data_IF_277517092149
#
_entry.id   IF_277517092149
#
_cell.length_a   1.000
_cell.length_b   1.000
_cell.length_c   1.000
_cell.angle_alpha   90.00
_cell.angle_beta   90.00
_cell.angle_gamma   90.00
#
_symmetry.space_group_name_H-M   'P 1'
#
loop_
_entity.id
_entity.type
_entity.pdbx_description
1 polymer ?
#
# COMPACT_ATOMS: atom_id res chain seq x y z
N UNK A 1 9.85 -19.39 -2.79
CA UNK A 1 9.01 -18.81 -2.24
C UNK A 1 8.46 -17.72 -2.93
N UNK A 2 7.56 -17.73 -3.37
CA UNK A 2 6.90 -16.46 -4.26
C UNK A 2 5.51 -15.72 -3.52
N UNK A 3 5.80 -14.56 -2.67
CA UNK A 3 4.71 -14.37 -2.01
C UNK A 3 4.08 -13.01 -1.99
N UNK A 4 3.19 -12.89 -1.94
CA UNK A 4 2.50 -10.99 -1.86
C UNK A 4 2.11 -10.88 -0.79
N UNK A 5 2.80 -9.77 -0.66
CA UNK A 5 2.75 -9.05 1.12
C UNK A 5 1.93 -7.16 0.83
N UNK A 6 1.00 -7.37 0.55
CA UNK A 6 0.03 -5.99 0.61
C UNK A 6 -0.19 -5.32 2.11
N UNK A 7 0.60 -3.96 2.65
CA UNK A 7 0.10 -3.36 3.52
C UNK A 7 -0.37 -2.00 3.83
N UNK A 8 -1.11 -1.38 4.42
CA UNK A 8 -1.64 0.23 4.14
C UNK A 8 -2.19 0.47 5.83
N UNK A 9 -1.65 2.10 5.69
CA UNK A 9 -1.87 2.60 6.81
C UNK A 9 -1.52 4.10 6.89
N UNK A 10 -1.82 4.75 8.13
CA UNK A 10 -1.31 6.48 8.28
C UNK A 10 0.07 6.83 7.52
N UNK A 11 0.56 7.49 7.40
CA UNK A 11 1.90 8.27 7.72
C UNK A 11 2.43 7.89 8.83
N UNK A 12 3.61 7.50 8.86
CA UNK A 12 4.84 7.46 9.57
C UNK A 12 4.45 6.23 10.88
N UNK A 13 3.33 5.10 10.40
CA UNK A 13 3.13 3.97 10.44
C UNK A 13 4.53 2.80 10.74
N UNK A 14 5.34 3.31 10.20
CA UNK A 14 6.33 2.43 9.74
C UNK A 14 6.32 1.36 8.21
N UNK A 15 5.19 1.98 7.11
CA UNK A 15 5.02 1.03 6.11
C UNK A 15 6.60 0.70 5.58
N UNK A 16 7.26 2.16 5.07
CA UNK A 16 8.71 2.04 4.43
C UNK A 16 9.61 0.49 5.15
N UNK A 17 9.61 0.66 6.89
CA UNK A 17 10.58 0.16 7.24
C UNK A 17 10.42 -1.48 7.50
N UNK A 18 8.82 -2.29 7.18
CA UNK A 18 8.43 -2.88 7.05
C UNK A 18 8.59 -3.73 5.67
N UNK A 19 9.06 -3.08 4.97
CA UNK A 19 8.89 -3.46 3.32
C UNK A 19 10.79 -3.67 3.38
N UNK A 20 11.69 -2.74 4.03
CA UNK A 20 13.21 -2.98 3.88
C UNK A 20 13.50 -3.91 4.76
N UNK A 21 13.02 -4.35 5.77
CA UNK A 21 12.92 -5.51 6.71
C UNK A 21 13.06 -6.82 5.72
N UNK A 22 12.26 -7.33 5.29
CA UNK A 22 12.15 -8.30 4.46
C UNK A 22 13.10 -8.94 3.63
N UNK A 23 14.51 -7.65 3.29
CA UNK A 23 15.75 -8.21 2.58
C UNK A 23 16.34 -9.41 3.38
N UNK A 24 16.03 -9.24 4.95
CA UNK A 24 16.77 -10.04 5.76
C UNK A 24 16.64 -11.54 5.67
N UNK A 25 15.71 -11.68 5.34
CA UNK A 25 14.86 -13.04 4.80
C UNK A 25 15.80 -13.39 4.11
N UNK A 26 16.08 -13.03 2.96
CA UNK A 26 17.44 -13.72 1.98
C UNK A 26 18.71 -13.03 2.21
N UNK A 27 19.56 -13.70 3.00
CA UNK A 27 20.58 -13.46 3.59
C UNK A 27 21.79 -13.01 2.09
N UNK A 28 21.45 -13.50 1.13
CA UNK A 28 22.64 -13.11 -0.40
C UNK A 28 21.28 -12.43 -1.18
N UNK A 29 20.32 -12.15 -0.91
CA UNK A 29 19.59 -11.58 -1.94
C UNK A 29 19.46 -10.11 -2.18
N UNK A 30 18.88 -9.34 -3.43
CA UNK A 30 18.64 -7.93 -3.12
C UNK A 30 17.34 -7.65 -3.61
N UNK A 31 16.90 -6.41 -3.25
CA UNK A 31 15.87 -6.01 -2.54
C UNK A 31 15.83 -4.99 -3.50
N UNK A 32 14.70 -4.49 -4.76
CA UNK A 32 14.50 -3.81 -5.76
C UNK A 32 13.54 -3.02 -5.40
N UNK A 33 13.45 -1.69 -4.91
CA UNK A 33 12.61 -0.98 -4.53
C UNK A 33 12.31 0.30 -5.19
N UNK A 34 11.04 0.38 -5.68
CA UNK A 34 10.58 1.04 -6.67
C UNK A 34 9.77 2.01 -5.58
N UNK A 35 10.39 3.23 -5.29
CA UNK A 35 9.83 4.45 -4.88
C UNK A 35 9.00 5.65 -5.47
N UNK A 36 8.04 5.68 -5.52
CA UNK A 36 6.93 6.85 -5.62
C UNK A 36 6.66 7.60 -4.79
N UNK A 37 7.08 7.81 -3.49
CA UNK A 37 6.83 8.56 -2.35
C UNK A 37 7.83 8.95 -1.49
N UNK A 38 8.74 9.04 -1.68
CA UNK A 38 10.30 9.22 -0.87
C UNK A 38 10.12 8.37 0.10
N UNK A 39 9.96 6.96 -0.06
CA UNK A 39 10.02 6.08 0.89
C UNK A 39 11.47 6.08 1.45
N UNK A 40 11.93 6.20 0.62
CA UNK A 40 14.03 5.70 0.74
C UNK A 40 14.30 6.68 1.86
N UNK A 41 14.14 7.66 1.58
CA UNK A 41 15.02 8.95 2.18
C UNK A 41 14.46 8.97 3.84
N UNK A 42 13.52 8.40 4.08
CA UNK A 42 12.24 9.10 5.31
C UNK A 42 12.86 6.89 5.78
N UNK A 43 13.52 6.32 5.42
CA UNK A 43 13.70 5.10 6.57
C UNK A 43 15.05 3.90 6.10
N UNK A 44 15.74 4.45 5.29
CA UNK A 44 17.15 3.10 5.03
C UNK A 44 18.02 4.32 6.00
N UNK A 45 18.09 5.18 6.35
CA UNK A 45 18.87 5.55 7.51
C UNK A 45 19.10 4.79 9.19
N UNK A 46 18.07 3.86 9.46
CA UNK A 46 17.19 3.07 10.26
C UNK A 46 18.07 1.69 10.05
N UNK A 47 18.27 1.36 8.70
CA UNK A 47 19.36 0.17 8.81
C UNK A 47 20.50 0.22 8.48
N UNK A 48 21.32 -1.07 9.10
CA UNK A 48 22.47 -1.12 8.98
C UNK A 48 23.08 -0.97 7.51
N UNK A 49 24.81 -0.36 7.19
CA UNK A 49 24.90 -0.27 6.17
C UNK A 49 25.00 -1.37 5.07
N UNK A 50 25.46 -2.60 6.01
CA UNK A 50 25.26 -4.13 5.38
C UNK A 50 24.06 -4.24 4.58
N UNK A 51 22.85 -3.96 5.03
CA UNK A 51 21.84 -3.85 4.76
C UNK A 51 21.24 -2.75 3.37
N UNK A 52 21.46 -1.42 3.97
CA UNK A 52 20.70 -0.36 2.87
C UNK A 52 21.89 -0.91 1.55
N UNK A 53 23.07 -1.36 1.17
CA UNK A 53 23.62 -1.79 0.28
C UNK A 53 23.05 -3.05 -0.52
N UNK A 54 22.45 -2.90 -0.05
CA UNK A 54 21.00 -4.40 -0.31
C UNK A 54 19.84 -4.36 -1.05
N UNK A 55 19.47 -2.76 -0.99
CA UNK A 55 18.27 -2.22 -1.03
C UNK A 55 18.67 -1.40 -2.61
N UNK A 56 18.20 -1.89 -3.40
CA UNK A 56 18.64 -0.70 -4.96
C UNK A 56 17.19 0.08 -5.01
N UNK A 57 17.33 1.18 -4.65
CA UNK A 57 15.97 2.16 -5.30
C UNK A 57 15.52 2.78 -6.01
N UNK A 58 14.90 2.49 -6.86
CA UNK A 58 14.83 3.30 -8.28
C UNK A 58 13.10 4.40 -8.12
N UNK A 59 13.47 5.74 -8.17
CA UNK A 59 12.89 6.56 -7.73
C UNK A 59 12.01 6.84 -8.89
N UNK A 60 10.18 6.98 -9.07
CA UNK A 60 9.18 7.71 -9.43
C UNK A 60 8.60 8.58 -9.72
N UNK A 61 9.42 10.19 -9.43
CA UNK A 61 8.56 11.09 -9.19
C UNK A 61 6.88 11.10 -9.49
N UNK A 62 5.98 12.01 -8.47
CA UNK A 62 4.75 12.42 -8.94
C UNK A 62 4.74 13.04 -10.37
N UNK A 63 3.98 12.80 -11.20
CA UNK A 63 4.22 13.19 -12.51
C UNK A 63 2.76 14.38 -12.35
N UNK A 64 2.95 15.90 -12.20
CA UNK A 64 2.01 16.75 -12.07
C UNK A 64 0.76 16.29 -13.10
N UNK A 65 -0.18 16.85 -12.50
CA UNK A 65 -1.95 16.09 -13.56
C UNK A 65 -1.75 17.40 -14.75
N UNK A 66 -1.45 18.17 -14.63
CA UNK A 66 -1.45 19.24 -15.82
C UNK A 66 -0.22 19.30 -16.58
N UNK A 67 0.35 17.70 -17.06
CA UNK A 67 1.24 17.42 -17.61
C UNK A 67 0.11 16.60 -18.68
N UNK A 68 -0.84 16.31 -18.08
CA UNK A 68 -1.99 15.50 -18.91
C UNK A 68 -1.60 15.60 -20.60
N UNK A 69 -1.13 14.59 -21.39
CA UNK A 69 -0.99 14.72 -22.69
C UNK A 69 0.45 15.12 -23.23
N UNK A 70 1.32 15.52 -22.39
CA UNK A 70 2.56 15.52 -22.79
C UNK A 70 3.76 14.72 -23.08
N UNK A 71 3.07 13.40 -22.78
CA UNK A 71 4.02 12.04 -22.50
C UNK A 71 4.62 11.73 -21.58
N UNK A 72 4.95 12.59 -20.63
CA UNK A 72 5.43 12.23 -19.79
C UNK A 72 5.14 11.51 -18.25
N UNK A 73 3.73 11.41 -18.34
CA UNK A 73 3.40 10.29 -17.56
C UNK A 73 3.18 8.75 -18.57
N UNK A 74 2.71 8.70 -19.43
CA UNK A 74 3.44 7.33 -20.62
C UNK A 74 5.00 7.38 -20.24
N UNK A 75 6.02 7.97 -20.31
CA UNK A 75 7.27 8.34 -20.13
C UNK A 75 7.51 7.51 -19.13
N UNK A 76 6.89 7.66 -17.91
CA UNK A 76 7.36 7.25 -16.16
C UNK A 76 6.75 6.20 -16.15
N UNK A 77 5.93 5.81 -16.43
CA UNK A 77 5.09 4.26 -16.35
C UNK A 77 5.42 3.25 -17.31
N UNK A 78 6.45 3.70 -18.91
CA UNK A 78 7.46 2.50 -19.43
C UNK A 78 8.52 2.57 -18.52
N UNK A 79 9.22 3.26 -17.94
CA UNK A 79 10.59 3.85 -17.17
C UNK A 79 10.06 2.61 -16.31
N UNK A 80 8.92 2.40 -15.62
CA UNK A 80 8.47 1.37 -14.75
C UNK A 80 8.60 0.30 -14.95
N UNK A 81 7.81 0.09 -16.05
CA UNK A 81 7.20 -1.47 -16.45
C UNK A 81 8.89 -1.97 -16.84
N UNK A 82 9.64 -1.25 -17.30
CA UNK A 82 11.06 -1.88 -17.77
C UNK A 82 12.23 -1.64 -16.64
N UNK A 83 12.03 -1.07 -15.75
CA UNK A 83 12.49 -1.64 -14.22
C UNK A 83 12.03 -2.76 -13.92
N UNK A 84 11.04 -2.69 -13.66
CA UNK A 84 10.11 -3.80 -13.05
C UNK A 84 10.64 -5.18 -13.98
N UNK A 85 10.13 -5.32 -14.70
CA UNK A 85 10.80 -6.09 -15.92
C UNK A 85 12.24 -6.97 -15.64
N UNK A 86 13.41 -6.24 -15.90
CA UNK A 86 14.72 -5.88 -15.21
C UNK A 86 14.85 -6.37 -14.14
N UNK A 87 14.12 -5.94 -12.86
CA UNK A 87 14.52 -6.20 -11.55
C UNK A 87 13.16 -8.71 -11.51
N UNK A 88 12.27 -8.36 -12.32
CA UNK A 88 11.82 -10.22 -12.45
C UNK A 88 12.83 -10.82 -12.75
N UNK A 89 13.38 -10.54 -14.24
CA UNK A 89 14.56 -11.39 -14.97
C UNK A 89 15.58 -11.68 -13.94
N UNK A 90 16.29 -10.73 -12.77
CA UNK A 90 17.13 -10.55 -12.30
C UNK A 90 17.44 -12.07 -11.37
N UNK A 91 18.43 -12.84 -11.07
CA UNK A 91 18.52 -14.19 -10.19
C UNK A 91 18.96 -13.69 -9.00
N UNK A 92 19.50 -12.39 -8.76
CA UNK A 92 20.18 -12.03 -7.27
C UNK A 92 18.78 -11.21 -6.42
N UNK A 93 17.80 -10.40 -7.43
CA UNK A 93 16.61 -10.06 -6.48
C UNK A 93 15.55 -10.89 -6.19
N UNK A 94 15.55 -10.50 -5.08
CA UNK A 94 14.59 -11.70 -4.28
C UNK A 94 13.56 -11.35 -3.53
N UNK A 95 13.33 -9.62 -3.13
CA UNK A 95 12.26 -8.86 -3.11
C UNK A 95 12.05 -7.39 -3.80
N UNK A 96 10.78 -7.84 -4.68
CA UNK A 96 10.82 -6.14 -4.99
C UNK A 96 9.41 -5.80 -4.15
N UNK A 97 9.95 -4.26 -3.55
CA UNK A 97 9.20 -3.41 -3.18
C UNK A 97 8.67 -1.98 -3.65
N UNK A 98 7.26 -2.24 -3.92
CA UNK A 98 6.60 -1.16 -4.32
C UNK A 98 6.18 -0.33 -3.00
N UNK A 99 6.65 0.89 -3.19
CA UNK A 99 6.65 2.00 -2.09
C UNK A 99 6.04 3.81 -2.68
N UNK A 100 4.93 3.71 -3.03
CA UNK A 100 3.23 3.22 -2.48
C UNK A 100 2.53 2.98 -3.58
N UNK A 101 2.02 1.10 -3.89
CA UNK A 101 1.15 0.58 -5.08
C UNK A 101 0.24 1.59 -4.75
N UNK A 102 -0.43 2.68 -4.33
CA UNK A 102 -1.53 3.63 -4.66
C UNK A 102 -0.81 4.31 -5.76
N UNK A 103 0.38 5.49 -5.24
CA UNK A 103 0.90 6.36 -6.33
C UNK A 103 1.39 5.37 -7.84
N UNK A 104 1.43 4.22 -7.96
CA UNK A 104 1.89 3.21 -9.02
C UNK A 104 0.30 3.05 -9.81
N UNK A 105 -0.59 2.41 -8.88
CA UNK A 105 -1.83 2.35 -9.35
C UNK A 105 -2.21 4.05 -10.01
N UNK A 106 -2.55 5.26 -9.74
CA UNK A 106 -2.91 6.14 -10.06
C UNK A 106 -2.02 6.69 -11.37
N UNK A 107 -0.81 6.55 -11.38
CA UNK A 107 0.38 6.56 -12.08
C UNK A 107 -0.40 5.61 -14.03
N UNK A 108 -0.52 4.35 -13.11
CA UNK A 108 -1.29 3.42 -14.54
C UNK A 108 -2.60 3.94 -15.04
N UNK A 109 -3.29 4.32 -14.40
CA UNK A 109 -4.59 4.92 -14.44
C UNK A 109 -4.88 6.25 -15.36
N UNK A 110 -3.63 6.96 -14.79
CA UNK A 110 -3.38 8.24 -15.40
C UNK A 110 -3.00 8.37 -17.01
N UNK A 111 -1.45 7.33 -17.18
CA UNK A 111 -1.21 6.75 -18.25
C UNK A 111 -2.78 5.75 -19.49
N UNK A 112 -3.28 5.54 -18.74
CA UNK A 112 -4.39 4.84 -19.65
C UNK A 112 -5.33 5.91 -20.20
N UNK A 113 -5.44 7.14 -19.10
CA UNK A 113 -6.34 7.91 -19.26
C UNK A 113 -5.82 8.72 -20.18
N UNK A 114 -4.34 9.42 -20.39
CA UNK A 114 -3.56 10.17 -21.86
C UNK A 114 -3.87 9.40 -22.89
N UNK A 115 -3.51 7.79 -23.15
CA UNK A 115 -3.62 7.56 -24.22
C UNK A 115 -5.22 7.38 -24.64
N UNK A 116 -6.40 7.15 -23.87
CA UNK A 116 -7.67 6.51 -24.45
C UNK A 116 -8.10 7.96 -24.96
N UNK A 117 -7.85 8.83 -24.10
CA UNK A 117 -8.72 10.73 -24.43
C UNK A 117 -7.88 11.04 -25.82
N UNK A 118 -6.70 10.97 -26.09
CA UNK A 118 -5.92 11.20 -27.07
C UNK A 118 -6.01 10.51 -28.33
N UNK A 119 -6.88 9.09 -28.32
CA UNK A 119 -7.34 8.37 -29.22
C UNK A 119 -9.14 8.25 -29.81
N UNK A 120 -10.18 8.45 -28.81
CA UNK A 120 -10.95 8.35 -28.73
C UNK A 120 -12.11 9.85 -27.94
N UNK A 121 -11.83 10.61 -27.74
CA UNK A 121 -12.13 11.91 -27.61
C UNK A 121 -13.63 11.49 -26.59
N UNK A 122 -13.67 10.30 -25.95
CA UNK A 122 -15.23 10.01 -25.11
C UNK A 122 -16.05 11.00 -23.93
N UNK A 123 -17.32 10.41 -23.93
CA UNK A 123 -18.42 11.55 -23.01
C UNK A 123 -17.62 10.93 -21.92
N UNK A 124 -17.71 11.69 -20.71
CA UNK A 124 -17.14 11.65 -19.27
C UNK A 124 -17.46 10.76 -18.25
N UNK A 125 -19.03 9.99 -18.92
CA UNK A 125 -19.46 8.88 -18.28
C UNK A 125 -19.01 7.57 -17.98
N UNK A 126 -18.47 7.45 -19.43
CA UNK A 126 -18.11 5.99 -19.83
C UNK A 126 -16.51 5.93 -19.28
N UNK A 127 -15.72 7.06 -18.95
CA UNK A 127 -14.65 7.16 -18.18
C UNK A 127 -14.25 6.09 -17.15
N UNK A 128 -15.16 6.56 -16.18
CA UNK A 128 -14.96 5.69 -14.84
C UNK A 128 -14.95 4.34 -14.48
N UNK A 129 -15.72 3.54 -15.71
CA UNK A 129 -15.63 2.37 -15.51
C UNK A 129 -14.60 1.86 -16.52
N UNK A 130 -13.52 2.33 -17.43
CA UNK A 130 -12.89 2.30 -18.50
C UNK A 130 -11.50 3.04 -17.58
N UNK A 131 -11.52 3.58 -16.39
CA UNK A 131 -10.21 3.93 -16.22
C UNK A 131 -10.25 2.94 -14.60
N UNK A 132 -10.67 2.06 -14.29
CA UNK A 132 -10.44 1.60 -13.42
C UNK A 132 -10.20 0.25 -13.68
N UNK A 133 -11.00 -0.76 -14.92
CA UNK A 133 -10.81 -2.37 -15.18
C UNK A 133 -9.16 -2.15 -16.19
N UNK A 134 -8.88 -1.57 -16.64
CA UNK A 134 -7.45 -1.86 -17.63
C UNK A 134 -6.63 -1.84 -16.69
N UNK A 135 -6.42 -0.54 -15.69
CA UNK A 135 -5.30 -0.46 -14.94
C UNK A 135 -5.05 -1.23 -14.03
N UNK A 136 -6.42 -2.12 -13.41
CA UNK A 136 -6.94 -3.01 -12.14
C UNK A 136 -5.81 -4.48 -12.92
N UNK A 137 -5.72 -4.52 -14.13
CA UNK A 137 -5.46 -5.90 -14.85
C UNK A 137 -4.37 -5.70 -14.99
N UNK A 138 -3.54 -4.33 -15.19
CA UNK A 138 -1.99 -4.52 -15.30
C UNK A 138 -1.58 -4.48 -14.14
N UNK A 139 -1.92 -3.87 -13.34
CA UNK A 139 -1.94 -4.34 -11.47
C UNK A 139 -1.81 -5.64 -11.22
N UNK A 140 -2.84 -6.47 -11.72
CA UNK A 140 -2.92 -7.57 -11.43
C UNK A 140 -1.59 -8.57 -12.54
N UNK A 141 -1.42 -8.48 -13.61
CA UNK A 141 -0.62 -8.96 -13.87
C UNK A 141 0.82 -8.63 -13.56
N UNK A 142 1.24 -7.43 -12.62
CA UNK A 142 2.36 -7.30 -12.23
C UNK A 142 2.72 -8.29 -10.90
N UNK A 143 1.66 -8.18 -9.99
CA UNK A 143 1.16 -9.60 -9.10
C UNK A 143 1.50 -10.32 -9.38
N UNK A 144 1.13 -11.20 -10.33
CA UNK A 144 1.35 -12.58 -11.16
C UNK A 144 3.22 -12.56 -11.62
N UNK A 145 3.15 -11.56 -12.55
CA UNK A 145 4.38 -11.96 -12.87
C UNK A 145 5.38 -12.08 -11.73
N UNK A 146 5.58 -11.37 -10.81
CA UNK A 146 5.99 -11.30 -9.88
C UNK A 146 5.96 -13.26 -9.08
N UNK A 147 5.36 -13.80 -9.18
CA UNK A 147 4.83 -15.01 -8.41
C UNK A 147 5.39 -15.73 -9.22
N UNK A 148 5.29 -15.94 -10.76
CA UNK A 148 5.99 -17.03 -11.74
C UNK A 148 7.49 -16.42 -11.82
N UNK A 149 7.48 -15.68 -11.68
CA UNK A 149 9.39 -15.09 -10.89
C UNK A 149 9.80 -15.45 -10.12
N UNK A 150 9.18 -16.35 -8.80
CA UNK A 150 9.62 -16.78 -7.62
C UNK A 150 10.02 -15.40 -6.59
N UNK A 151 9.35 -14.28 -6.70
CA UNK A 151 9.76 -13.20 -6.27
C UNK A 151 8.97 -12.67 -5.29
N UNK A 152 9.77 -12.31 -3.91
CA UNK A 152 8.56 -11.72 -2.71
C UNK A 152 8.29 -10.46 -3.59
N UNK A 153 7.13 -10.11 -3.71
CA UNK A 153 6.31 -8.91 -4.08
C UNK A 153 5.72 -8.00 -2.23
N UNK A 154 6.08 -6.90 -2.68
CA UNK A 154 5.73 -6.29 -1.11
C UNK A 154 5.15 -4.72 -1.87
N UNK A 155 4.01 -4.60 -1.37
CA UNK A 155 3.74 -3.26 -1.85
C UNK A 155 3.05 -2.47 -0.67
N UNK A 156 3.48 -1.41 -0.33
CA UNK A 156 2.83 -0.40 0.52
C UNK A 156 1.83 0.16 0.17
N UNK A 157 0.92 0.72 0.77
CA UNK A 157 -0.51 1.73 0.35
C UNK A 157 -1.14 2.80 1.30
N UNK A 158 -1.19 4.10 0.83
CA UNK A 158 -2.22 4.92 1.68
C UNK A 158 -3.23 3.82 2.13
N UNK A 159 -3.85 4.51 3.15
CA UNK A 159 -5.15 4.63 3.75
C UNK A 159 -6.29 5.67 2.96
N UNK A 160 -7.48 5.09 3.28
CA UNK A 160 -8.55 6.32 2.88
C UNK A 160 -10.13 6.01 3.88
N UNK A 161 -10.33 6.93 4.34
CA UNK A 161 -11.37 6.95 4.56
C UNK A 161 -12.70 6.11 3.94
N UNK A 162 -13.48 5.38 4.35
CA UNK A 162 -14.83 4.88 4.04
C UNK A 162 -15.54 5.55 4.25
N UNK A 163 -16.31 6.30 3.06
CA UNK A 163 -17.54 7.21 3.08
C UNK A 163 -18.98 5.89 2.83
N UNK A 164 -20.08 6.20 3.78
CA UNK A 164 -22.12 6.07 3.14
C UNK A 164 -22.52 7.29 3.05
N UNK A 165 -23.40 6.73 2.08
CA UNK A 165 -24.66 7.97 1.58
C UNK A 165 -25.66 7.68 3.19
N UNK A 166 -26.10 8.72 3.58
CA UNK A 166 -26.93 8.80 4.59
C UNK A 166 -27.91 9.67 4.53
N UNK A 167 -29.02 9.49 4.82
CA UNK A 167 -30.41 11.16 4.23
C UNK A 167 -29.85 11.56 5.98
N UNK A 168 -29.86 12.77 5.63
CA UNK A 168 -29.06 13.81 6.83
C UNK A 168 -30.64 15.09 6.50
N UNK A 169 -30.98 15.50 7.94
CA UNK A 169 -31.92 16.60 8.28
C UNK A 169 -30.64 17.94 8.40
N UNK A 170 -31.33 18.68 7.32
CA UNK A 170 -30.57 20.02 7.35
C UNK A 170 -31.45 21.09 8.27
N UNK A 171 -30.98 22.31 8.68
CA UNK A 171 -31.35 22.94 9.45
C UNK A 171 -32.48 23.65 8.99
N UNK A 172 -32.77 23.55 7.75
CA UNK A 172 -34.17 24.19 7.26
C UNK A 172 -35.51 23.12 7.47
N UNK A 173 -35.02 21.43 7.88
CA UNK A 173 -35.71 20.70 8.28
C UNK A 173 -36.02 19.47 6.75
N UNK A 174 -35.12 19.98 5.66
CA UNK A 174 -34.75 19.24 4.28
C UNK A 174 -34.21 18.09 4.72
N UNK A 175 -34.59 17.20 3.60
CA UNK A 175 -33.63 15.84 4.08
C UNK A 175 -32.92 15.76 2.66
N UNK A 176 -31.64 15.62 2.94
CA UNK A 176 -30.54 15.45 2.07
C UNK A 176 -29.45 13.96 2.04
N UNK A 177 -29.13 13.47 1.17
CA UNK A 177 -28.16 12.77 1.00
C UNK A 177 -26.78 13.40 0.86
N UNK A 178 -26.16 13.27 2.22
CA UNK A 178 -24.78 13.12 2.18
C UNK A 178 -23.58 12.04 2.19
N UNK A 179 -22.86 12.08 1.75
CA UNK A 179 -21.47 11.20 1.85
C UNK A 179 -20.78 11.29 3.36
N UNK A 180 -20.67 10.73 4.19
CA UNK A 180 -20.69 10.88 5.77
C UNK A 180 -19.40 10.02 5.86
N UNK A 181 -18.24 10.22 6.48
CA UNK A 181 -17.08 9.26 7.25
C UNK A 181 -17.31 8.32 7.92
N UNK A 182 -17.54 6.90 7.59
CA UNK A 182 -17.73 6.19 8.67
C UNK A 182 -16.90 5.90 9.88
N UNK A 183 -15.75 6.54 10.09
CA UNK A 183 -14.42 6.61 10.96
C UNK A 183 -13.94 5.06 10.54
N UNK A 184 -14.43 4.15 9.04
CA UNK A 184 -13.50 3.10 8.99
C UNK A 184 -12.48 3.61 7.92
N UNK A 185 -11.43 2.87 7.84
CA UNK A 185 -10.45 3.16 6.74
C UNK A 185 -10.29 1.78 5.76
N UNK A 186 -9.56 2.51 4.67
CA UNK A 186 -9.03 1.16 3.95
C UNK A 186 -8.32 1.33 3.19
N UNK A 187 -7.87 0.24 2.33
CA UNK A 187 -6.94 0.38 1.58
C UNK A 187 -7.00 1.42 -0.21
N UNK A 188 -6.28 2.36 -0.28
CA UNK A 188 -6.65 3.10 -1.19
C UNK A 188 -5.54 2.86 -2.62
N UNK A 189 -6.31 2.53 -4.11
CA UNK A 189 -5.59 2.46 -5.00
C UNK A 189 -6.27 1.10 -5.59
N UNK A 190 -5.72 -0.57 -6.01
CA UNK A 190 -5.97 -1.53 -6.10
C UNK A 190 -7.07 -2.13 -5.68
N UNK A 191 -8.30 -1.80 -6.02
CA UNK A 191 -9.65 -2.58 -5.27
C UNK A 191 -9.31 -4.23 -4.73
N UNK A 192 -9.10 -4.45 -5.72
CA UNK A 192 -8.63 -6.15 -5.40
C UNK A 192 -7.48 -6.49 -4.94
N UNK A 193 -6.66 -5.44 -4.06
CA UNK A 193 -5.22 -6.03 -3.81
C UNK A 193 -5.31 -7.00 -2.18
N UNK A 194 -6.36 -7.47 -1.52
CA UNK A 194 -6.74 -8.11 -0.80
C UNK A 194 -6.88 -9.16 -1.11
N UNK A 195 -7.82 -9.58 -2.17
CA UNK A 195 -7.68 -10.88 -2.92
C UNK A 195 -6.40 -11.23 -3.71
N UNK A 196 -5.47 -10.31 -3.94
CA UNK A 196 -4.15 -10.35 -4.73
C UNK A 196 -3.41 -11.24 -3.94
N UNK A 197 -2.87 -10.28 -2.49
CA UNK A 197 -2.29 -10.89 -2.03
C UNK A 197 -2.24 -12.04 -0.99
N UNK A 198 -1.19 -13.10 -1.14
CA UNK A 198 -0.97 -13.89 0.21
C UNK A 198 -1.64 -13.29 1.42
N UNK A 199 -1.16 -11.95 1.74
CA UNK A 199 -1.09 -11.28 3.64
C UNK A 199 -1.07 -9.69 2.91
N UNK A 200 -2.52 -9.76 3.97
CA UNK A 200 -2.96 -8.20 3.82
C UNK A 200 -2.77 -7.37 4.85
N UNK A 201 -2.37 -6.64 5.12
CA UNK A 201 -2.32 -6.17 6.78
C UNK A 201 -2.64 -4.66 6.88
N UNK A 202 -3.20 -4.35 8.02
CA UNK A 202 -3.08 -2.56 8.38
C UNK A 202 -2.18 -2.55 9.26
N UNK A 203 -1.88 -1.51 9.31
CA UNK A 203 -0.57 -1.03 10.22
C UNK A 203 -1.03 0.52 11.23
N UNK A 204 -0.88 0.09 12.57
CA UNK A 204 -1.09 1.32 13.40
C UNK A 204 -0.18 1.22 14.50
N UNK A 205 0.31 2.84 14.51
CA UNK A 205 0.80 3.48 15.52
C UNK A 205 0.61 2.91 16.97
N UNK A 206 1.31 2.08 17.76
CA UNK A 206 0.57 2.07 19.53
C UNK A 206 0.63 3.35 19.49
N UNK A 207 -0.30 4.06 20.84
CA UNK A 207 -0.81 5.15 21.03
C UNK A 207 -1.03 6.16 20.28
N UNK A 208 -1.96 6.26 19.39
CA UNK A 208 -2.33 7.08 18.23
C UNK A 208 -3.13 8.10 19.18
N UNK A 209 -3.55 8.08 20.46
CA UNK A 209 -4.24 8.64 21.25
C UNK A 209 -3.66 10.40 21.55
N UNK A 210 -2.23 10.18 21.06
CA UNK A 210 -1.52 11.45 21.37
C UNK A 210 -1.52 12.38 20.46
N UNK A 211 -1.30 13.61 20.31
CA UNK A 211 -1.08 14.68 19.75
C UNK A 211 0.50 14.64 19.79
N UNK A 212 1.06 14.32 18.94
CA UNK A 212 2.62 13.95 18.79
C UNK A 212 3.29 15.10 18.60
N UNK A 213 2.76 17.10 18.56
CA UNK A 213 2.70 18.10 19.01
C UNK A 213 2.59 18.49 20.40
N UNK A 214 1.95 18.20 20.81
CA UNK A 214 1.54 19.01 22.47
C UNK A 214 1.86 17.71 23.41
N UNK A 215 1.57 16.27 22.74
CA UNK A 215 2.21 15.07 23.98
C UNK A 215 0.56 15.08 24.34
N UNK A 216 -0.36 15.75 24.22
CA UNK A 216 -1.44 15.24 25.03
C UNK A 216 -2.28 13.98 24.85
N UNK A 217 -3.16 13.83 25.35
CA UNK A 217 -4.19 13.15 24.18
C UNK A 217 -4.96 13.61 23.42
N UNK A 218 -5.43 13.15 22.07
CA UNK A 218 -6.32 13.63 21.34
C UNK A 218 -7.68 13.27 21.65
N UNK A 219 -8.65 14.20 21.54
CA UNK A 219 -9.91 14.18 22.06
C UNK A 219 -10.95 14.19 21.04
N UNK A 220 -12.04 13.70 20.97
CA UNK A 220 -13.27 13.48 19.67
C UNK A 220 -13.41 14.70 19.88
N UNK A 221 -13.63 15.60 19.19
CA UNK A 221 -14.45 16.94 18.88
C UNK A 221 -16.05 16.98 19.01
N UNK A 222 -16.69 16.27 18.83
CA UNK A 222 -17.93 15.57 18.89
C UNK A 222 -18.33 14.79 20.34
N UNK A 223 -17.17 14.10 20.71
CA UNK A 223 -17.71 13.77 22.38
C UNK A 223 -17.11 14.17 23.28
N UNK A 224 -16.05 15.07 23.07
CA UNK A 224 -15.35 15.66 24.47
C UNK A 224 -14.44 14.16 25.35
N UNK A 225 -14.44 13.16 24.79
CA UNK A 225 -13.68 12.11 25.24
C UNK A 225 -12.13 11.66 24.87
N UNK A 226 -11.24 11.50 25.26
CA UNK A 226 -10.39 10.48 24.75
C UNK A 226 -10.68 9.63 23.34
N UNK A 227 -10.03 9.72 22.00
CA UNK A 227 -10.39 8.53 20.94
C UNK A 227 -10.24 7.15 21.69
N UNK A 228 -11.07 6.50 21.28
CA UNK A 228 -10.89 5.16 21.99
C UNK A 228 -9.42 4.77 21.27
N UNK A 229 -8.59 4.39 22.24
CA UNK A 229 -7.69 3.32 21.74
C UNK A 229 -8.13 2.23 21.03
N UNK A 230 -7.20 2.29 19.62
CA UNK A 230 -7.32 1.64 18.44
C UNK A 230 -8.13 -0.09 19.01
N UNK A 231 -8.92 0.03 19.12
CA UNK A 231 -9.73 -1.47 19.07
C UNK A 231 -8.86 -2.50 18.33
N UNK A 232 -8.08 -3.67 18.45
CA UNK A 232 -7.38 -4.70 17.43
C UNK A 232 -8.75 -5.13 17.64
N UNK A 233 -9.10 -4.77 16.11
CA UNK A 233 -10.89 -5.69 16.39
C UNK A 233 -10.44 -7.25 15.78
N UNK A 234 -9.76 -7.35 15.44
CA UNK A 234 -8.70 -9.26 15.09
C UNK A 234 -7.41 -9.36 15.24
N UNK A 235 -6.75 -10.10 16.19
CA UNK A 235 -5.26 -10.85 16.10
C UNK A 235 -6.03 -12.49 15.88
N UNK A 236 -7.17 -12.07 15.30
CA UNK A 236 -7.39 -14.00 14.42
C UNK A 236 -6.67 -14.59 13.58
N UNK A 237 -6.61 -15.73 13.93
CA UNK A 237 -5.84 -17.25 13.11
C UNK A 237 -6.79 -17.45 12.47
N UNK A 238 -6.88 -18.09 10.98
CA UNK A 238 -7.39 -19.32 10.51
C UNK A 238 -8.41 -19.27 9.08
N UNK A 239 -7.62 -20.22 8.57
CA UNK A 239 -7.99 -21.00 7.02
C UNK A 239 -9.11 -20.55 5.98
N UNK A 240 -8.11 -20.89 5.09
CA UNK A 240 -8.49 -20.69 3.29
C UNK A 240 -10.12 -20.81 3.08
N UNK A 241 -10.95 -20.45 2.01
CA UNK A 241 -10.44 -19.25 1.22
C UNK A 241 -11.32 -18.31 1.19
N UNK A 242 -10.65 -17.05 0.36
CA UNK A 242 -11.19 -16.12 0.03
C UNK A 242 -12.39 -14.86 1.36
N UNK A 243 -12.12 -13.68 0.98
CA UNK A 243 -10.06 -13.00 1.22
C UNK A 243 -9.83 -13.40 2.30
N UNK A 244 -8.44 -13.11 2.52
CA UNK A 244 -7.50 -12.85 3.71
C UNK A 244 -7.93 -11.99 4.69
N UNK A 245 -8.25 -12.57 5.59
CA UNK A 245 -8.86 -11.92 6.52
C UNK A 245 -7.51 -10.72 6.94
N UNK A 246 -8.18 -9.23 7.22
CA UNK A 246 -6.80 -8.13 7.25
C UNK A 246 -6.66 -8.08 9.01
N UNK A 247 -5.31 -8.52 9.06
CA UNK A 247 -4.65 -8.64 10.22
C UNK A 247 -4.54 -7.32 10.51
N UNK A 248 -3.97 -6.63 11.90
CA UNK A 248 -3.55 -5.59 12.13
C UNK A 248 -2.41 -5.39 13.26
N UNK A 249 -1.30 -5.06 12.47
CA UNK A 249 0.06 -5.16 13.07
C UNK A 249 0.14 -3.91 14.13
N UNK A 250 0.24 -3.49 15.43
CA UNK A 250 0.96 -2.31 15.94
C UNK A 250 2.46 -2.41 15.87
N UNK A 251 2.89 -1.04 15.98
CA UNK A 251 3.96 -0.86 16.06
C UNK A 251 4.06 -0.13 17.01
N UNK A 252 5.02 -1.10 18.35
CA UNK A 252 5.36 -0.01 19.46
C UNK A 252 6.81 0.97 18.88
N UNK A 253 6.77 1.80 18.37
CA UNK A 253 7.71 2.97 17.83
C UNK A 253 8.42 2.10 17.06
N UNK A 254 9.03 2.53 15.63
CA UNK A 254 9.88 1.64 14.58
C UNK A 254 11.21 1.11 15.44
N UNK A 255 11.01 -0.11 16.44
CA UNK A 255 11.85 -0.87 16.71
C UNK A 255 12.29 -1.81 16.23
N UNK A 256 12.85 -2.05 15.20
CA UNK A 256 13.63 -3.06 14.17
C UNK A 256 13.81 -4.65 14.55
N UNK A 257 13.94 -4.73 15.82
CA UNK A 257 14.10 -6.36 16.07
C UNK A 257 12.51 -6.64 16.60
N UNK A 258 11.75 -6.39 16.84
CA UNK A 258 10.45 -6.65 17.01
C UNK A 258 9.62 -6.71 15.89
N UNK A 259 10.02 -6.25 14.82
CA UNK A 259 9.24 -6.46 13.43
C UNK A 259 10.00 -7.40 12.80
N UNK A 260 11.53 -7.77 12.98
CA UNK A 260 11.84 -8.66 12.11
C UNK A 260 11.25 -10.24 12.86
N UNK A 261 10.98 -10.08 14.23
CA UNK A 261 10.56 -11.20 15.01
C UNK A 261 8.65 -11.56 14.32
N UNK A 262 8.37 -10.34 14.25
CA UNK A 262 6.56 -10.57 13.95
C UNK A 262 6.33 -11.11 12.47
N UNK A 263 7.57 -10.76 11.39
CA UNK A 263 7.55 -11.72 10.02
C UNK A 263 8.05 -12.39 10.00
N UNK A 264 8.95 -13.36 11.11
CA UNK A 264 9.45 -14.74 11.00
C UNK A 264 8.45 -15.42 11.68
N UNK A 265 7.40 -14.61 13.04
CA UNK A 265 6.44 -15.36 13.17
C UNK A 265 5.04 -15.66 12.21
N UNK A 266 4.71 -14.48 11.37
CA UNK A 266 3.99 -14.78 10.35
C UNK A 266 4.44 -15.86 9.12
N UNK A 267 5.70 -15.69 9.27
CA UNK A 267 6.30 -16.84 8.01
C UNK A 267 6.14 -18.22 8.78
N UNK A 268 6.42 -18.30 10.13
CA UNK A 268 6.26 -19.67 10.77
C UNK A 268 4.86 -20.10 11.08
N UNK A 269 3.76 -19.28 11.30
CA UNK A 269 2.59 -19.70 11.03
C UNK A 269 2.02 -19.75 9.63
N UNK A 270 2.70 -19.22 8.85
CA UNK A 270 1.91 -19.91 7.09
C UNK A 270 2.43 -21.56 6.92
N UNK A 271 3.87 -21.35 7.08
CA UNK A 271 4.43 -22.68 6.82
C UNK A 271 4.01 -23.95 8.00
N UNK A 272 3.25 -23.40 8.85
CA UNK A 272 2.93 -24.81 9.70
C UNK A 272 1.01 -24.87 9.71
N UNK A 273 0.64 -23.93 8.83
CA UNK A 273 -0.90 -23.99 8.58
C UNK A 273 -1.12 -24.92 7.01
N UNK A 274 0.29 -25.29 6.49
CA UNK A 274 0.18 -26.21 5.22
C UNK A 274 0.75 -27.79 5.74
N UNK A 275 0.19 -28.29 7.00
CA UNK A 275 0.12 -29.36 7.36
C UNK A 275 -1.49 -30.08 7.77
#
# INVERSE_FOLDING_TARGET
MSEVWSYFGAEATGKTTIGFTAIQLFPDGIEVHFDFDLGRERAIWRFPKAIQDRIKSVRFPEVPTWTLGSGAITQSWANFERTYEMALNDPQVRVLFVDTGTQMHRLNADEYLENYVKRNKPNRHQLQQVEYRFPNNRTRAKIMAAREAQKLLIISHYERPVYVEQFVQHADGSMGKESVDTGQKECNGFGDMAYASDQHLQLFLRDLNMDLQTGKMMIDPGTGKPFAKPRLVNFARFIKPNPPSIFGMEVPEPNYERLVQTVEMVKKASMEGMV
#
